data_IF_276136763360
#
_entry.id   IF_276136763360
#
_cell.length_a   1.000
_cell.length_b   1.000
_cell.length_c   1.000
_cell.angle_alpha   90.00
_cell.angle_beta   90.00
_cell.angle_gamma   90.00
#
_symmetry.space_group_name_H-M   'P 1'
#
loop_
_entity.id
_entity.type
_entity.pdbx_description
1 polymer ?
#
# COMPACT_ATOMS: atom_id res chain seq x y z
N UNK A 1 15.90 3.94 14.13
CA UNK A 1 15.23 5.35 13.78
C UNK A 1 14.22 4.39 12.54
N UNK A 2 13.03 4.60 12.30
CA UNK A 2 12.25 4.70 11.63
C UNK A 2 12.57 5.11 10.08
N UNK A 3 12.50 4.00 9.31
CA UNK A 3 12.47 4.58 7.71
C UNK A 3 10.78 3.56 6.95
N UNK A 4 10.27 4.68 6.96
CA UNK A 4 8.82 4.13 6.60
C UNK A 4 8.29 4.62 5.33
N UNK A 5 8.07 3.54 4.49
CA UNK A 5 7.48 3.87 2.84
C UNK A 5 5.81 4.07 3.27
N UNK A 6 5.31 5.03 2.49
CA UNK A 6 4.57 5.39 2.47
C UNK A 6 3.89 4.88 0.87
N UNK A 7 3.20 4.20 0.20
CA UNK A 7 2.96 3.93 -1.20
C UNK A 7 1.51 5.13 -1.46
N UNK A 8 0.96 5.51 -2.78
CA UNK A 8 -0.20 6.09 -2.95
C UNK A 8 -0.17 7.25 -2.01
N UNK A 9 0.66 8.11 -1.38
CA UNK A 9 0.29 8.91 -0.75
C UNK A 9 0.40 10.91 -1.02
N UNK A 10 0.10 10.82 -2.41
CA UNK A 10 -0.42 11.64 -2.94
C UNK A 10 -1.86 11.83 -3.02
N UNK A 11 -3.03 10.66 -2.90
CA UNK A 11 -3.86 10.29 -2.86
C UNK A 11 -4.94 10.63 -2.07
N UNK A 12 -6.01 10.74 -2.05
CA UNK A 12 -6.84 11.34 -1.01
C UNK A 12 -6.56 10.95 0.36
N UNK A 13 -6.64 9.25 0.71
CA UNK A 13 -6.44 8.70 2.42
C UNK A 13 -5.07 8.93 2.62
N UNK A 14 -4.09 8.76 1.19
CA UNK A 14 -2.61 8.93 1.72
C UNK A 14 -2.16 9.64 2.38
N UNK A 15 -2.16 10.94 1.69
CA UNK A 15 -2.03 12.34 1.76
C UNK A 15 -2.16 12.65 3.50
N UNK A 16 -3.56 12.19 3.93
CA UNK A 16 -3.64 12.41 5.19
C UNK A 16 -3.05 11.09 6.32
N UNK A 17 -2.33 10.45 5.75
CA UNK A 17 -1.38 9.31 6.27
C UNK A 17 -0.10 9.66 6.46
N UNK A 18 0.52 10.62 5.05
CA UNK A 18 1.78 11.04 5.47
C UNK A 18 1.64 12.29 6.41
N UNK A 19 0.78 13.41 6.25
CA UNK A 19 0.87 14.38 7.04
C UNK A 19 0.61 13.88 8.68
N UNK A 20 0.21 12.95 9.01
CA UNK A 20 -0.10 12.49 10.18
C UNK A 20 1.26 11.80 10.66
N UNK A 21 2.51 11.16 9.97
CA UNK A 21 3.14 10.61 9.99
C UNK A 21 4.41 11.44 10.30
N UNK A 22 4.06 12.47 9.17
CA UNK A 22 5.97 13.60 9.30
C UNK A 22 5.22 14.59 10.27
N UNK A 23 4.04 14.64 10.86
CA UNK A 23 3.72 15.85 11.63
C UNK A 23 4.09 15.23 12.98
N UNK A 24 3.65 13.98 13.72
CA UNK A 24 3.52 13.08 14.40
C UNK A 24 5.02 12.66 15.14
N UNK A 25 5.42 12.19 14.27
CA UNK A 25 6.98 11.20 14.10
C UNK A 25 8.06 12.11 13.96
N UNK A 26 8.54 13.28 14.16
CA UNK A 26 9.68 14.04 13.61
C UNK A 26 10.77 12.98 13.58
N UNK A 27 11.25 12.14 14.24
CA UNK A 27 12.47 11.50 14.25
C UNK A 27 12.03 10.14 13.36
N UNK A 28 10.94 10.15 12.43
CA UNK A 28 10.66 9.10 11.61
C UNK A 28 11.21 9.92 10.03
N UNK A 29 11.45 8.68 9.45
CA UNK A 29 11.97 9.74 7.79
C UNK A 29 10.56 8.71 7.11
N UNK A 30 9.98 9.47 6.59
CA UNK A 30 8.52 9.23 5.92
C UNK A 30 9.24 9.26 4.23
N UNK A 31 8.85 8.29 3.47
CA UNK A 31 9.34 8.31 2.03
C UNK A 31 8.05 7.60 1.53
N UNK A 32 7.59 8.57 0.64
CA UNK A 32 6.25 8.57 0.39
C UNK A 32 6.42 8.50 -1.75
N UNK A 33 5.33 7.56 -2.17
CA UNK A 33 5.84 7.18 -3.39
C UNK A 33 4.50 7.14 -3.96
N UNK A 34 4.61 7.73 -5.26
CA UNK A 34 3.05 7.89 -5.67
C UNK A 34 3.04 7.63 -7.14
N UNK A 35 2.68 7.03 -8.69
CA UNK A 35 3.04 7.43 -9.50
C UNK A 35 2.54 8.83 -10.04
N UNK A 36 1.38 9.39 -9.71
CA UNK A 36 0.18 10.61 -9.62
C UNK A 36 -0.51 10.02 -10.75
N UNK A 37 -0.83 9.21 -10.97
CA UNK A 37 -2.16 8.89 -11.76
C UNK A 37 -3.54 9.74 -11.59
N UNK A 38 -4.47 9.54 -12.05
CA UNK A 38 -5.29 10.66 -11.45
C UNK A 38 -6.03 11.01 -10.57
N UNK A 39 -5.45 10.05 -9.17
CA UNK A 39 -6.29 10.32 -8.22
C UNK A 39 -4.80 10.80 -7.43
N UNK A 40 -3.77 11.07 -7.48
CA UNK A 40 -2.43 11.52 -7.06
C UNK A 40 -2.18 13.05 -7.19
N UNK A 41 -2.24 14.09 -6.34
CA UNK A 41 -2.21 14.92 -6.40
C UNK A 41 -1.33 15.66 -5.28
N UNK A 42 -0.46 16.73 -5.52
CA UNK A 42 0.95 17.10 -4.90
C UNK A 42 0.45 18.12 -4.04
N UNK A 43 -0.63 18.64 -4.50
CA UNK A 43 -1.40 19.88 -3.87
C UNK A 43 -1.47 19.32 -2.36
N UNK A 44 -2.50 18.12 -2.02
CA UNK A 44 -2.84 17.60 -1.15
C UNK A 44 -1.00 17.42 -0.22
N UNK A 45 -0.34 17.78 -0.29
CA UNK A 45 0.87 17.82 0.42
C UNK A 45 1.54 18.78 0.66
N UNK A 46 1.04 20.01 0.49
CA UNK A 46 1.58 21.42 0.42
C UNK A 46 2.29 21.71 2.08
N UNK A 47 1.45 21.13 3.05
CA UNK A 47 1.71 21.26 4.55
C UNK A 47 3.27 20.70 4.80
N UNK A 48 3.72 20.29 4.42
CA UNK A 48 4.65 18.84 5.00
C UNK A 48 5.69 18.64 3.93
N UNK A 49 5.87 19.17 2.60
CA UNK A 49 6.67 19.33 1.43
C UNK A 49 8.20 19.43 1.94
N UNK A 50 8.15 20.61 3.02
CA UNK A 50 9.50 21.08 3.07
C UNK A 50 9.94 20.77 4.40
N UNK A 51 9.12 19.91 4.94
CA UNK A 51 9.60 18.94 6.32
C UNK A 51 11.21 18.12 5.73
N UNK A 52 11.85 18.42 6.73
CA UNK A 52 13.29 18.01 6.81
C UNK A 52 13.20 15.78 6.31
N UNK A 53 12.33 14.80 7.58
CA UNK A 53 11.49 13.91 7.47
C UNK A 53 10.47 13.34 6.30
N UNK A 54 10.20 14.44 5.27
CA UNK A 54 9.52 13.99 4.02
C UNK A 54 10.00 13.97 2.79
N UNK A 55 10.54 12.71 2.54
CA UNK A 55 10.95 12.69 0.62
C UNK A 55 9.67 12.35 0.24
N UNK A 56 9.75 12.76 -1.04
CA UNK A 56 9.02 12.16 -2.34
C UNK A 56 9.21 11.55 -3.42
N UNK A 57 9.14 10.28 -4.01
CA UNK A 57 9.29 9.83 -5.46
C UNK A 57 8.70 9.57 -6.21
N UNK A 58 8.76 10.08 -7.28
CA UNK A 58 7.44 9.35 -8.49
C UNK A 58 8.08 8.15 -8.80
N UNK A 59 7.09 6.96 -8.58
CA UNK A 59 7.91 5.55 -8.85
C UNK A 59 6.56 4.61 -7.93
N UNK A 60 6.20 4.20 -9.59
CA UNK A 60 5.19 3.09 -10.31
C UNK A 60 5.53 1.62 -9.04
N UNK A 61 4.78 1.64 -8.63
CA UNK A 61 5.19 -0.26 -7.70
C UNK A 61 4.97 -1.11 -8.39
N UNK A 62 4.40 -1.01 -9.41
CA UNK A 62 5.25 -1.85 -10.53
C UNK A 62 6.61 -2.35 -11.10
N UNK A 63 7.14 -1.31 -10.72
CA UNK A 63 8.56 -1.19 -11.00
C UNK A 63 8.92 -1.76 -10.19
N UNK A 64 9.37 -3.44 -10.02
CA UNK A 64 10.14 -3.82 -9.37
C UNK A 64 11.65 -3.74 -8.92
N UNK A 65 12.51 -3.34 -9.98
CA UNK A 65 14.16 -3.00 -9.93
C UNK A 65 14.21 -1.46 -8.89
N UNK A 66 13.24 -0.71 -9.54
CA UNK A 66 12.86 0.81 -8.62
C UNK A 66 12.92 0.58 -7.54
N UNK A 67 11.99 -0.42 -7.03
CA UNK A 67 10.99 -0.62 -5.58
C UNK A 67 12.46 -1.05 -4.75
N UNK A 68 12.73 -2.13 -5.49
CA UNK A 68 14.17 -2.83 -4.55
C UNK A 68 14.89 -1.45 -4.28
N UNK A 69 15.07 -1.49 -5.55
CA UNK A 69 16.62 -0.11 -5.13
C UNK A 69 16.04 0.53 -3.81
N UNK A 70 14.93 1.51 -4.16
CA UNK A 70 14.52 2.60 -3.32
C UNK A 70 14.59 1.61 -1.63
N UNK A 71 13.85 0.59 -1.28
CA UNK A 71 14.53 -0.47 -0.24
C UNK A 71 15.77 -0.16 0.13
N UNK A 72 16.54 -0.86 -0.78
CA UNK A 72 18.13 -1.08 0.09
C UNK A 72 18.86 0.41 0.15
N UNK A 73 18.44 1.51 -0.49
CA UNK A 73 19.33 2.77 -0.63
C UNK A 73 18.59 3.72 0.38
N UNK A 74 17.22 3.67 0.74
CA UNK A 74 16.81 4.39 1.85
C UNK A 74 16.68 3.41 2.97
N UNK A 75 16.98 2.02 3.37
CA UNK A 75 16.75 1.03 4.20
C UNK A 75 15.69 0.98 4.81
N UNK A 76 14.53 0.65 3.89
CA UNK A 76 12.80 1.02 4.47
C UNK A 76 12.79 -0.33 5.75
N UNK A 77 11.97 0.01 6.78
CA UNK A 77 11.75 -0.59 7.49
C UNK A 77 10.40 -0.95 7.95
N UNK A 78 9.45 -0.28 7.26
CA UNK A 78 8.22 -0.15 7.62
C UNK A 78 7.59 -0.09 6.44
N UNK A 79 6.23 -0.40 5.73
CA UNK A 79 5.47 -0.17 4.65
C UNK A 79 4.13 0.18 5.33
N UNK A 80 3.30 1.06 4.76
CA UNK A 80 2.08 1.04 4.75
C UNK A 80 1.39 1.34 2.93
N UNK A 81 1.11 0.51 2.69
CA UNK A 81 0.63 -0.09 1.37
C UNK A 81 -0.69 1.03 0.50
N UNK A 82 -0.71 1.79 0.56
CA UNK A 82 -2.24 2.26 0.05
C UNK A 82 -2.30 2.19 -1.16
N UNK A 83 -1.22 2.40 -1.92
CA UNK A 83 -1.28 2.81 -3.80
C UNK A 83 -2.36 1.51 -4.20
N UNK A 84 -3.56 1.95 -4.92
CA UNK A 84 -4.55 1.27 -5.34
C UNK A 84 -5.34 1.55 -6.52
N UNK A 85 -5.59 0.54 -7.59
CA UNK A 85 -6.68 1.35 -8.35
C UNK A 85 -7.40 0.84 -7.48
N UNK A 86 -8.86 1.92 -7.02
CA UNK A 86 -9.84 2.00 -6.48
C UNK A 86 -11.58 2.04 -7.23
N UNK A 87 -11.83 2.61 -8.08
CA UNK A 87 -12.28 3.20 -9.01
C UNK A 87 -13.51 1.76 -9.37
N UNK A 88 -14.03 1.37 -8.80
CA UNK A 88 -14.97 -0.36 -9.48
C UNK A 88 -15.37 0.04 -10.63
N UNK A 89 -16.24 1.03 -11.08
CA UNK A 89 -16.61 1.47 -12.46
C UNK A 89 -16.02 1.15 -13.28
N UNK A 90 -14.09 1.78 -13.39
CA UNK A 90 -13.43 1.36 -14.08
C UNK A 90 -12.58 0.09 -14.29
N UNK A 91 -12.92 -0.73 -12.86
CA UNK A 91 -12.31 -1.84 -12.87
C UNK A 91 -13.20 -2.96 -13.68
N UNK A 92 -14.62 -2.54 -14.07
CA UNK A 92 -15.36 -3.03 -15.15
C UNK A 92 -15.22 -3.06 -16.42
N UNK A 93 -14.40 -1.72 -16.76
CA UNK A 93 -14.12 -1.45 -18.04
C UNK A 93 -12.14 -1.90 -18.16
N UNK A 94 -11.69 -1.79 -17.23
CA UNK A 94 -10.36 -2.29 -17.60
C UNK A 94 -9.36 -3.11 -16.52
N UNK A 95 -9.88 -4.74 -15.97
CA UNK A 95 -10.00 -5.06 -15.22
C UNK A 95 -8.05 -5.12 -15.12
N UNK A 96 -7.11 -5.21 -16.14
CA UNK A 96 -6.08 -5.73 -16.71
C UNK A 96 -5.02 -4.67 -15.48
N UNK A 97 -5.62 -3.08 -15.33
CA UNK A 97 -5.00 -2.48 -14.83
C UNK A 97 -4.90 -2.78 -13.41
N UNK A 98 -5.98 -3.23 -12.66
CA UNK A 98 -6.49 -3.27 -11.39
C UNK A 98 -5.65 -4.35 -10.70
N UNK A 99 -5.57 -5.31 -11.84
CA UNK A 99 -4.73 -6.92 -11.80
C UNK A 99 -3.48 -6.43 -11.43
N UNK A 100 -3.25 -5.45 -12.36
CA UNK A 100 -1.42 -5.19 -12.43
C UNK A 100 -0.92 -4.07 -11.07
N UNK A 101 -2.33 -2.86 -10.73
CA UNK A 101 -1.98 -2.16 -10.04
C UNK A 101 -1.90 -2.90 -8.42
N UNK A 102 -3.11 -3.58 -7.80
CA UNK A 102 -3.13 -4.00 -7.08
C UNK A 102 -2.47 -5.55 -6.48
N UNK A 103 -2.33 -6.30 -7.80
CA UNK A 103 -2.07 -7.72 -7.23
C UNK A 103 -0.05 -7.32 -7.49
N UNK A 104 -0.01 -7.36 -8.89
CA UNK A 104 1.59 -7.21 -9.32
C UNK A 104 2.27 -6.50 -8.55
N UNK A 105 1.63 -4.88 -8.52
CA UNK A 105 2.35 -3.76 -7.46
C UNK A 105 2.69 -4.06 -6.32
N UNK A 106 1.05 -4.88 -5.03
CA UNK A 106 1.43 -5.40 -3.82
C UNK A 106 2.57 -6.24 -3.57
N UNK A 107 2.98 -7.36 -4.85
CA UNK A 107 3.65 -8.17 -5.14
C UNK A 107 4.98 -8.04 -4.58
N UNK A 108 5.19 -7.12 -6.19
CA UNK A 108 6.63 -6.12 -6.32
C UNK A 108 6.88 -5.84 -4.61
N UNK A 109 5.79 -4.78 -3.97
CA UNK A 109 6.64 -4.75 -2.73
C UNK A 109 6.75 -5.53 -1.50
N UNK A 110 6.22 -6.46 -0.98
CA UNK A 110 6.05 -8.23 -0.68
C UNK A 110 7.84 -8.63 -0.97
N UNK A 111 8.46 -8.47 -2.53
CA UNK A 111 9.68 -9.36 -2.63
C UNK A 111 10.43 -8.41 -2.09
N UNK A 112 10.16 -6.93 -2.29
CA UNK A 112 11.50 -6.04 -1.87
C UNK A 112 11.58 -6.16 0.18
N UNK A 113 10.54 -6.31 0.83
CA UNK A 113 10.22 -6.24 1.71
C UNK A 113 10.95 -7.44 2.47
N UNK A 114 10.71 -8.86 1.71
CA UNK A 114 11.07 -10.14 1.43
C UNK A 114 12.97 -10.11 1.40
N UNK A 115 13.32 -9.64 0.44
CA UNK A 115 14.43 -9.20 -0.01
C UNK A 115 15.69 -8.76 0.76
N UNK A 116 14.89 -7.67 1.99
CA UNK A 116 15.67 -6.87 2.35
C UNK A 116 15.45 -6.84 4.28
N UNK A 117 15.20 -7.09 4.37
CA UNK A 117 13.95 -7.11 6.07
C UNK A 117 14.77 -8.13 6.40
N UNK A 118 15.67 -8.13 7.54
CA UNK A 118 15.93 -9.61 8.15
C UNK A 118 14.57 -10.40 9.25
N UNK A 119 13.85 -11.23 8.35
CA UNK A 119 12.46 -11.97 8.77
C UNK A 119 12.97 -12.80 10.02
N UNK A 120 13.75 -12.51 10.84
CA UNK A 120 14.16 -13.22 12.34
C UNK A 120 13.72 -11.81 13.16
N UNK A 121 13.56 -10.81 12.93
CA UNK A 121 13.45 -9.75 14.04
C UNK A 121 11.93 -9.58 13.47
N UNK A 122 11.37 -8.92 14.54
CA UNK A 122 10.37 -8.14 14.92
C UNK A 122 10.14 -6.74 14.68
N UNK A 123 11.09 -6.29 14.16
CA UNK A 123 10.89 -4.91 13.82
C UNK A 123 10.75 -4.05 12.69
N UNK A 124 10.34 -4.72 12.11
CA UNK A 124 9.54 -4.29 10.68
C UNK A 124 8.01 -4.85 10.59
N UNK A 125 7.58 -3.82 9.70
CA UNK A 125 6.10 -4.34 9.61
C UNK A 125 5.76 -3.80 7.95
N UNK A 126 5.03 -4.54 7.84
CA UNK A 126 4.23 -4.71 6.54
C UNK A 126 2.50 -4.07 6.53
N UNK A 127 2.12 -2.93 6.82
CA UNK A 127 0.34 -2.72 6.87
C UNK A 127 0.16 -2.78 5.17
N UNK A 128 -0.61 -3.30 5.05
CA UNK A 128 -1.95 -3.29 4.17
C UNK A 128 -3.14 -2.66 3.97
N UNK A 129 -3.38 -2.44 3.24
CA UNK A 129 -4.88 -1.34 3.04
C UNK A 129 -5.39 -1.93 2.29
N UNK A 130 -6.70 -3.08 3.19
CA UNK A 130 -7.68 -3.33 2.43
C UNK A 130 -8.87 -2.67 2.40
N UNK A 131 -10.24 -3.43 1.37
CA UNK A 131 -11.36 -2.97 1.89
C UNK A 131 -12.52 -3.95 2.34
N UNK A 132 -13.54 -3.06 2.46
CA UNK A 132 -14.75 -4.10 3.33
C UNK A 132 -15.18 -4.57 1.92
N UNK A 133 -15.26 -4.04 0.80
CA UNK A 133 -15.44 -4.93 -0.64
C UNK A 133 -14.91 -6.79 -1.02
N UNK A 134 -14.27 -6.74 -0.42
CA UNK A 134 -13.45 -7.93 -0.40
C UNK A 134 -14.21 -8.96 0.37
N UNK A 135 -15.86 -8.84 1.18
CA UNK A 135 -16.46 -9.50 1.58
C UNK A 135 -17.98 -9.69 0.77
N UNK A 136 -17.93 -8.59 0.02
CA UNK A 136 -18.86 -9.13 -0.73
C UNK A 136 -19.75 -8.02 -0.79
N UNK A 137 -21.55 -7.90 -0.87
CA UNK A 137 -22.19 -7.21 -0.59
C UNK A 137 -23.07 -7.47 0.76
N UNK A 138 -23.74 -6.32 1.53
CA UNK A 138 -24.61 -7.12 2.86
C UNK A 138 -26.20 -6.57 1.86
N UNK A 139 -26.93 -7.15 2.64
CA UNK A 139 -28.67 -7.24 2.74
C UNK A 139 -28.91 -5.85 3.04
N UNK A 140 -30.35 -5.81 3.45
CA UNK A 140 -30.69 -4.63 4.08
C UNK A 140 -30.35 -4.36 5.49
N UNK A 141 -29.83 -5.16 6.11
CA UNK A 141 -29.59 -5.56 7.46
C UNK A 141 -27.94 -6.08 7.67
N UNK A 142 -26.79 -5.50 8.49
CA UNK A 142 -25.67 -6.69 8.99
C UNK A 142 -24.54 -5.67 8.91
N UNK A 143 -23.05 -6.53 8.96
CA UNK A 143 -22.16 -5.41 9.20
C UNK A 143 -21.10 -7.11 8.95
N UNK A 144 -20.09 -6.21 8.61
CA UNK A 144 -19.39 -7.40 7.89
C UNK A 144 -17.88 -7.34 9.39
N UNK A 145 -17.31 -8.18 9.38
CA UNK A 145 -16.48 -8.42 10.61
C UNK A 145 -15.15 -9.09 10.51
N UNK A 146 -14.12 -9.51 11.08
CA UNK A 146 -13.16 -10.36 10.79
C UNK A 146 -13.57 -11.89 10.32
N UNK A 147 -14.61 -12.24 10.99
CA UNK A 147 -15.23 -13.70 10.40
C UNK A 147 -15.81 -13.57 9.14
N UNK A 148 -15.87 -12.63 8.79
CA UNK A 148 -16.99 -13.00 7.13
C UNK A 148 -16.12 -13.39 6.47
N UNK A 149 -16.67 -14.22 5.26
CA UNK A 149 -15.83 -14.65 4.16
C UNK A 149 -15.84 -13.73 2.91
N UNK A 150 -14.79 -14.25 2.48
CA UNK A 150 -14.24 -13.46 1.07
C UNK A 150 -15.41 -14.37 0.18
N UNK A 151 -15.99 -13.41 -0.47
CA UNK A 151 -17.16 -12.57 -1.66
C UNK A 151 -17.00 -11.56 -2.56
N UNK A 152 -15.71 -11.10 -3.04
CA UNK A 152 -15.55 -10.10 -3.70
C UNK A 152 -16.29 -10.03 -5.39
N UNK A 153 -17.23 -8.81 -5.23
CA UNK A 153 -18.42 -9.18 -6.32
C UNK A 153 -17.96 -7.90 -7.43
N UNK A 154 -16.69 -7.69 -7.56
CA UNK A 154 -16.08 -6.58 -9.06
C UNK A 154 -14.68 -7.37 -8.90
N UNK A 155 -14.04 -6.71 -9.93
CA UNK A 155 -13.07 -6.62 -10.49
C UNK A 155 -12.26 -6.05 -9.56
N UNK A 156 -12.46 -5.01 -9.28
CA UNK A 156 -11.92 -4.48 -7.85
C UNK A 156 -11.62 -4.63 -7.15
N UNK A 157 -12.64 -5.34 -6.24
CA UNK A 157 -12.65 -5.95 -5.14
C UNK A 157 -12.25 -7.28 -5.52
N UNK A 158 -12.30 -8.17 -6.11
CA UNK A 158 -11.57 -9.60 -6.55
C UNK A 158 -10.02 -9.10 -6.75
N UNK A 159 -9.47 -7.70 -7.27
CA UNK A 159 -7.92 -7.76 -7.05
C UNK A 159 -7.41 -7.56 -5.66
N UNK A 160 -8.43 -6.49 -4.81
CA UNK A 160 -7.86 -6.35 -3.62
C UNK A 160 -8.09 -7.68 -2.26
N UNK A 161 -9.06 -8.66 -2.94
CA UNK A 161 -8.78 -9.93 -2.40
C UNK A 161 -7.53 -10.76 -2.70
N UNK A 162 -7.56 -11.17 -3.89
CA UNK A 162 -6.13 -11.41 -4.49
C UNK A 162 -4.97 -10.72 -3.94
N UNK A 163 -4.50 -9.42 -3.57
CA UNK A 163 -3.98 -8.93 -2.56
C UNK A 163 -3.43 -8.99 -1.40
N UNK A 164 -4.85 -9.32 -0.87
CA UNK A 164 -5.13 -9.74 1.02
C UNK A 164 -4.74 -11.05 1.19
N UNK A 165 -4.79 -12.27 -0.01
CA UNK A 165 -4.28 -13.37 0.10
C UNK A 165 -2.93 -13.62 -0.19
N UNK A 166 -2.08 -12.75 -0.78
CA UNK A 166 -0.64 -12.70 -1.08
C UNK A 166 0.24 -12.02 0.54
N UNK A 167 -0.55 -10.99 0.79
CA UNK A 167 0.11 -10.52 2.06
C UNK A 167 0.21 -11.74 3.32
N UNK A 168 -1.10 -12.43 3.35
CA UNK A 168 -1.30 -13.43 4.10
C UNK A 168 -0.77 -15.17 3.91
N UNK A 169 -0.01 -15.21 2.61
CA UNK A 169 0.51 -15.99 1.77
C UNK A 169 2.23 -15.81 2.34
N UNK A 170 2.42 -14.71 2.39
CA UNK A 170 3.81 -14.22 2.38
C UNK A 170 4.49 -13.90 4.35
N UNK A 171 3.29 -13.40 4.69
CA UNK A 171 3.32 -13.73 6.38
C UNK A 171 3.58 -15.28 6.77
N UNK A 172 2.48 -16.06 6.36
CA UNK A 172 2.71 -17.83 6.55
C UNK A 172 3.92 -18.37 6.08
N UNK A 173 4.24 -18.56 4.51
CA UNK A 173 5.31 -18.64 4.20
C UNK A 173 6.88 -18.43 4.47
N UNK A 174 6.87 -16.88 4.57
CA UNK A 174 8.15 -16.49 5.13
C UNK A 174 8.28 -15.26 5.89
N UNK A 175 7.59 -15.62 7.27
CA UNK A 175 7.04 -15.22 8.03
C UNK A 175 7.41 -13.55 8.13
N UNK A 176 6.90 -12.71 7.29
CA UNK A 176 7.22 -11.82 6.93
C UNK A 176 6.00 -10.60 7.84
N UNK A 177 6.99 -9.79 8.45
CA UNK A 177 5.88 -9.28 9.38
C UNK A 177 4.79 -8.35 9.05
#
# INVERSE_FOLDING_TARGET
MKNILITGGAGFIGSHVVKRFVNNYPNYNIYNIDNLTYAGNLNNLQDVKNKKNYFFFKVDINNQKEILKLFKDKNITDVIHLAAESHVDKSIESSFEFAKTNVLGTLSLLEASKSVWDLTSNDNIFYHISTDEVYGSLGIDGLFNEFSKYDPNSPYSASKASSDHFVRAYHKTYDLP
#
